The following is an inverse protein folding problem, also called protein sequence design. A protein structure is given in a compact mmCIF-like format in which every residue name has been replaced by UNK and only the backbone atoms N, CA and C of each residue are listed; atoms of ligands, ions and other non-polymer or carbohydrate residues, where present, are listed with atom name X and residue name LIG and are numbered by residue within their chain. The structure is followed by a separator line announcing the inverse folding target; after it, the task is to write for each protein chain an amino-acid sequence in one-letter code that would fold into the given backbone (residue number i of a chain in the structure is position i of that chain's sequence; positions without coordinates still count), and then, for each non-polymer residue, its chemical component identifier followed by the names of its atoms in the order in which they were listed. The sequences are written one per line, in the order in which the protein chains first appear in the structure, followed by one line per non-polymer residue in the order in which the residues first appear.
data_IF_166226973127
#
_entry.id   IF_166226973127
#
_cell.length_a   1.000
_cell.length_b   1.000
_cell.length_c   1.000
_cell.angle_alpha   90.00
_cell.angle_beta   90.00
_cell.angle_gamma   90.00
#
_symmetry.space_group_name_H-M   'P 1'
#
loop_
_entity.id
_entity.type
_entity.pdbx_description
1 polymer ?
#
# COMPACT_ATOMS: atom_id res chain seq x y z
N UNK A 1 8.92 11.42 26.26
CA UNK A 1 9.27 10.23 25.51
C UNK A 1 8.23 9.60 24.96
N UNK A 2 8.09 9.82 23.96
CA UNK A 2 6.97 9.40 22.71
C UNK A 2 7.87 8.07 22.26
N UNK A 3 7.47 7.11 22.55
CA UNK A 3 7.65 5.58 22.15
C UNK A 3 7.99 5.55 20.35
N UNK A 4 8.88 5.36 19.69
CA UNK A 4 9.08 4.78 18.17
C UNK A 4 8.38 3.74 18.01
N UNK A 5 6.96 3.60 18.17
CA UNK A 5 6.27 2.44 18.00
C UNK A 5 5.97 2.48 16.47
N UNK A 6 6.31 1.61 15.33
CA UNK A 6 5.19 1.63 14.33
C UNK A 6 3.92 0.66 14.37
N UNK A 7 2.78 1.00 14.33
CA UNK A 7 1.46 0.53 14.36
C UNK A 7 2.22 -0.94 13.58
N UNK A 8 1.59 -2.49 14.13
CA UNK A 8 1.43 -3.51 13.22
C UNK A 8 0.69 -3.81 11.99
N UNK A 9 0.37 -2.85 11.70
CA UNK A 9 -0.41 -2.48 10.64
C UNK A 9 -0.78 -1.06 10.51
N UNK A 10 -0.94 -0.23 9.15
CA UNK A 10 -0.77 0.61 8.58
C UNK A 10 -2.33 0.73 7.94
N UNK A 11 -3.55 1.60 7.59
CA UNK A 11 -4.46 1.66 6.74
C UNK A 11 -4.40 3.10 5.93
N UNK A 12 -4.48 2.83 4.96
CA UNK A 12 -4.48 4.25 3.95
C UNK A 12 -5.59 3.73 2.94
N UNK A 13 -6.44 5.22 3.08
CA UNK A 13 -7.65 5.24 1.96
C UNK A 13 -7.35 6.19 1.22
N UNK A 14 -8.09 5.99 -0.06
CA UNK A 14 -7.99 6.87 -1.31
C UNK A 14 -8.94 7.22 -1.51
N UNK A 15 -9.80 8.29 -1.95
CA UNK A 15 -10.63 8.97 -1.87
C UNK A 15 -11.16 10.00 -2.89
N UNK A 16 -11.92 9.24 -3.84
CA UNK A 16 -11.63 9.61 -4.72
C UNK A 16 -10.69 9.01 -6.33
N UNK A 17 -10.47 7.78 -5.76
CA UNK A 17 -9.28 6.92 -6.18
C UNK A 17 -9.17 6.92 -8.38
N UNK A 18 -10.52 7.11 -8.66
CA UNK A 18 -10.84 6.73 -10.13
C UNK A 18 -10.53 5.35 -10.64
N UNK A 19 -10.63 5.36 -11.66
CA UNK A 19 -9.90 3.97 -12.13
C UNK A 19 -8.69 4.43 -13.11
N UNK A 20 -7.66 5.24 -12.72
CA UNK A 20 -6.26 6.06 -13.40
C UNK A 20 -5.30 5.04 -12.39
N UNK A 21 -4.20 5.04 -13.50
CA UNK A 21 -2.83 4.62 -12.45
C UNK A 21 -2.64 5.50 -11.49
N UNK A 22 -2.97 6.73 -11.37
CA UNK A 22 -2.28 7.46 -10.29
C UNK A 22 -2.64 7.17 -8.74
N UNK A 23 -3.70 6.46 -8.90
CA UNK A 23 -4.42 5.76 -7.46
C UNK A 23 -2.84 4.98 -6.86
N UNK A 24 -2.31 3.93 -8.00
CA UNK A 24 -1.56 3.08 -7.46
C UNK A 24 0.25 3.77 -7.11
N UNK A 25 0.31 4.78 -7.76
CA UNK A 25 1.13 5.75 -7.92
C UNK A 25 1.69 6.53 -6.33
N UNK A 26 0.41 6.78 -5.56
CA UNK A 26 0.00 7.38 -5.03
C UNK A 26 0.20 6.27 -3.40
N UNK A 27 -0.26 5.11 -3.49
CA UNK A 27 0.05 4.15 -2.47
C UNK A 27 1.70 4.02 -2.70
N UNK A 28 2.05 3.57 -3.30
CA UNK A 28 3.55 3.09 -3.91
C UNK A 28 4.05 3.80 -3.14
N UNK A 29 4.22 5.73 -3.08
CA UNK A 29 4.56 7.09 -2.44
C UNK A 29 4.76 6.61 -0.91
N UNK A 30 3.56 6.15 -0.74
CA UNK A 30 3.47 6.23 0.79
C UNK A 30 3.87 4.75 1.26
N UNK A 31 4.09 4.02 1.24
CA UNK A 31 4.72 2.55 1.50
C UNK A 31 5.96 2.66 1.49
N UNK A 32 6.46 3.22 0.27
CA UNK A 32 7.85 3.46 -0.26
C UNK A 32 8.42 4.77 1.03
N UNK A 33 8.11 5.79 1.51
CA UNK A 33 8.17 6.88 2.16
C UNK A 33 8.20 5.93 3.82
N UNK A 34 7.55 5.64 3.93
CA UNK A 34 6.90 4.71 5.27
C UNK A 34 8.38 3.46 5.34
N UNK A 35 8.46 2.77 4.62
CA UNK A 35 9.18 2.32 4.34
C UNK A 35 11.12 2.54 4.47
N UNK A 36 11.58 3.86 4.15
CA UNK A 36 12.55 4.04 4.55
C UNK A 36 12.55 4.91 5.53
N UNK A 37 11.51 5.71 6.37
CA UNK A 37 11.75 6.12 7.93
C UNK A 37 12.08 4.92 8.72
N UNK A 38 10.98 3.46 8.19
CA UNK A 38 11.34 2.53 9.13
C UNK A 38 13.13 1.89 9.34
N UNK A 39 13.29 1.98 7.66
CA UNK A 39 14.78 1.54 7.99
C UNK A 39 16.02 2.48 8.49
N UNK A 40 15.74 3.54 8.74
CA UNK A 40 16.47 4.71 9.10
C UNK A 40 16.35 4.65 10.31
N UNK A 41 15.33 4.47 11.11
CA UNK A 41 15.18 4.13 12.60
C UNK A 41 15.55 2.92 13.17
N UNK A 42 16.00 1.75 12.27
CA UNK A 42 15.87 0.32 12.75
C UNK A 42 14.46 -0.26 12.76
N UNK A 43 13.82 0.17 12.77
CA UNK A 43 12.35 -0.31 12.70
C UNK A 43 11.46 -1.84 12.03
N UNK A 44 10.91 -2.43 12.34
CA UNK A 44 9.64 -2.93 11.24
C UNK A 44 9.06 -2.43 10.93
N UNK A 45 8.93 -2.67 9.23
CA UNK A 45 8.22 -2.25 8.14
C UNK A 45 6.86 -3.07 9.02
N UNK A 46 5.85 -1.77 8.68
CA UNK A 46 4.45 -1.89 9.34
C UNK A 46 3.53 -3.06 7.71
N UNK A 47 2.94 -3.72 8.23
CA UNK A 47 1.68 -4.61 7.02
C UNK A 47 1.31 -3.29 6.67
N UNK A 48 0.53 -3.05 5.32
CA UNK A 48 -0.31 -2.26 4.76
C UNK A 48 -1.65 -2.95 4.43
N UNK A 49 -2.99 -2.05 4.57
CA UNK A 49 -4.58 -2.15 4.38
C UNK A 49 -4.80 -1.14 3.54
N UNK A 50 -5.47 -1.14 2.49
CA UNK A 50 -5.16 -0.04 1.63
C UNK A 50 -6.60 -0.14 1.12
N UNK A 51 -7.51 0.52 1.23
CA UNK A 51 -9.19 0.97 1.09
C UNK A 51 -8.97 1.97 -0.09
N UNK A 52 -9.56 1.75 -1.23
CA UNK A 52 -10.18 2.85 -2.56
C UNK A 52 -11.30 2.65 -2.85
N UNK A 53 -11.77 3.97 -2.64
CA UNK A 53 -12.95 4.46 -2.61
C UNK A 53 -13.28 5.65 -3.38
N UNK A 54 -14.34 5.46 -4.17
CA UNK A 54 -15.10 6.72 -5.53
C UNK A 54 -16.16 6.21 -5.50
N UNK A 55 -17.15 7.47 -6.56
CA UNK A 55 -18.37 7.14 -6.55
C UNK A 55 -18.86 5.78 -7.61
N UNK A 56 -20.36 5.23 -7.37
CA UNK A 56 -20.53 3.90 -7.70
C UNK A 56 -20.42 3.97 -9.85
N UNK A 57 -20.32 4.59 -9.91
CA UNK A 57 -20.11 5.35 -11.43
C UNK A 57 -18.49 4.38 -11.57
N UNK A 58 -17.51 4.68 -10.83
CA UNK A 58 -15.88 4.23 -11.39
C UNK A 58 -16.20 3.03 -11.55
N UNK A 59 -15.03 2.24 -12.55
CA UNK A 59 -14.68 1.35 -13.22
C UNK A 59 -13.96 0.20 -11.94
N UNK A 60 -14.23 0.27 -10.51
CA UNK A 60 -13.59 -0.74 -9.75
C UNK A 60 -12.99 -1.62 -10.19
N UNK A 61 -13.85 -2.40 -11.42
CA UNK A 61 -12.81 -3.87 -11.88
C UNK A 61 -11.96 -3.24 -12.82
N UNK A 62 -11.36 -2.34 -13.45
CA UNK A 62 -10.46 -2.16 -13.93
C UNK A 62 -8.97 -1.64 -13.05
N UNK A 63 -9.53 -0.93 -11.53
CA UNK A 63 -8.58 -1.00 -10.42
C UNK A 63 -8.30 -2.55 -9.95
N UNK A 64 -9.12 -3.31 -10.15
CA UNK A 64 -8.90 -4.84 -9.79
C UNK A 64 -8.00 -6.13 -10.06
N UNK A 65 -8.60 -5.46 -11.65
CA UNK A 65 -7.56 -6.11 -12.82
C UNK A 65 -5.99 -5.58 -12.61
N UNK A 66 -6.02 -4.31 -12.10
CA UNK A 66 -4.92 -3.81 -11.64
C UNK A 66 -3.66 -3.95 -10.85
N UNK A 67 -4.27 -4.35 -9.98
CA UNK A 67 -3.75 -4.69 -8.16
C UNK A 67 -2.83 -5.83 -8.66
N UNK A 68 -3.04 -6.99 -8.93
CA UNK A 68 -2.01 -8.14 -9.09
C UNK A 68 -0.66 -7.45 -9.70
N UNK A 69 -0.85 -6.89 -11.11
CA UNK A 69 0.68 -6.42 -11.04
C UNK A 69 1.34 -5.53 -10.68
N UNK A 70 0.44 -4.23 -10.05
CA UNK A 70 0.73 -3.60 -8.87
C UNK A 70 1.68 -4.20 -7.89
N UNK A 71 1.28 -5.23 -6.90
CA UNK A 71 1.62 -5.66 -6.07
C UNK A 71 2.88 -6.43 -6.43
N UNK A 72 2.86 -7.43 -7.67
CA UNK A 72 4.26 -7.63 -8.13
C UNK A 72 5.44 -6.91 -8.22
N UNK A 73 5.18 -5.50 -8.69
CA UNK A 73 6.01 -4.57 -9.26
C UNK A 73 6.98 -4.10 -7.81
N UNK A 74 5.64 -3.76 -7.19
CA UNK A 74 5.85 -3.65 -5.71
C UNK A 74 6.75 -4.38 -4.99
N UNK A 75 6.74 -5.36 -4.77
CA UNK A 75 7.17 -6.46 -4.35
C UNK A 75 8.76 -6.55 -4.84
N UNK A 76 8.48 -6.26 -5.73
CA UNK A 76 10.46 -6.55 -6.61
C UNK A 76 10.94 -5.39 -6.46
N UNK A 77 10.70 -4.00 -6.51
CA UNK A 77 11.48 -2.88 -6.27
C UNK A 77 11.59 -2.69 -4.53
N UNK A 78 10.64 -3.21 -3.92
CA UNK A 78 10.87 -3.19 -2.43
C UNK A 78 11.94 -4.38 -2.04
N UNK A 79 11.09 -5.77 -2.60
CA UNK A 79 12.15 -6.55 -2.40
C UNK A 79 13.95 -6.66 -3.18
N UNK A 80 13.38 -6.00 -4.01
CA UNK A 80 15.32 -5.91 -4.46
C UNK A 80 15.65 -4.99 -3.59
N UNK A 81 14.68 -3.93 -3.18
CA UNK A 81 16.37 -3.31 -2.02
C UNK A 81 16.08 -3.80 -0.10
N UNK A 82 15.61 -5.34 -0.54
CA UNK A 82 15.80 -5.84 0.82
C UNK A 82 16.41 -7.47 1.22
N UNK A 83 17.76 -7.77 1.11
CA UNK A 83 18.46 -8.66 1.20
C UNK A 83 17.82 -9.18 2.79
N UNK A 84 16.93 -11.11 2.60
CA UNK A 84 15.81 -11.41 3.11
C UNK A 84 15.32 -11.09 4.64
N UNK A 85 14.50 -10.19 5.15
CA UNK A 85 13.86 -11.28 6.53
C UNK A 85 12.20 -10.37 6.61
N UNK A 86 11.46 -11.00 6.69
CA UNK A 86 9.96 -10.95 6.89
C UNK A 86 9.11 -11.00 5.55
N UNK A 87 7.88 -11.60 5.59
CA UNK A 87 7.20 -10.96 4.87
C UNK A 87 6.00 -9.56 5.18
N UNK A 88 6.29 -8.54 4.45
CA UNK A 88 5.73 -7.79 4.33
C UNK A 88 4.45 -8.14 3.51
N UNK A 89 3.26 -8.75 4.30
CA UNK A 89 2.11 -9.27 3.83
C UNK A 89 1.05 -7.65 3.64
N UNK A 90 1.32 -7.54 2.06
CA UNK A 90 0.26 -6.61 1.50
C UNK A 90 -0.89 -7.29 1.49
N UNK A 91 -2.22 -6.69 2.03
CA UNK A 91 -3.50 -6.98 1.70
C UNK A 91 -4.65 -5.67 0.87
N UNK A 92 -4.37 -5.87 -0.53
CA UNK A 92 -5.43 -4.67 -0.61
C UNK A 92 -6.93 -5.47 -0.60
N UNK A 93 -7.63 -4.67 0.06
CA UNK A 93 -9.32 -5.22 0.40
C UNK A 93 -9.84 -3.97 -0.22
N UNK A 94 -10.16 -4.29 -1.37
CA UNK A 94 -11.52 -2.93 -1.86
C UNK A 94 -12.36 -3.40 -1.28
N UNK A 95 -12.95 -2.40 -0.61
CA UNK A 95 -15.04 -2.83 -0.35
C UNK A 95 -15.57 -1.95 -1.42
N UNK A 96 -16.89 -2.79 -1.83
CA UNK A 96 -17.34 -2.13 -2.80
C UNK A 96 -18.96 -1.68 -1.64
N UNK A 97 -18.71 -0.22 -0.89
CA UNK A 97 -20.02 0.05 -1.32
C UNK A 97 -21.03 0.59 -1.75
N UNK A 98 -21.80 -0.42 -1.40
CA UNK A 98 -23.44 -0.15 -2.12
C UNK A 98 -24.60 0.76 -1.31
#
# INVERSE_FOLDING_TARGET
MFSKTVPTCMKVADLGCSSGPNTFMTIWHIIDTIHGICQQEDMKSPEFEVLLNDLPENDFNYVFKSVPSFIERLKKEIGDMVQERGKDRLELRSYKFS
#
